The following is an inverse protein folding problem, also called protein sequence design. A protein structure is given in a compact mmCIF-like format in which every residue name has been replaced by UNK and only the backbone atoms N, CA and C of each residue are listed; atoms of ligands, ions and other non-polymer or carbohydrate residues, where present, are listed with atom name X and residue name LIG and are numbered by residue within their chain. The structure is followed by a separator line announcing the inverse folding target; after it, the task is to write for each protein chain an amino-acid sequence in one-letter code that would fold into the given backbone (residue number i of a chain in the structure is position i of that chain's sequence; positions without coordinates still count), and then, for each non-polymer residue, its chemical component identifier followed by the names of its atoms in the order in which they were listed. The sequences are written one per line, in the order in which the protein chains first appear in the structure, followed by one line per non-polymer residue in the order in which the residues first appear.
data_IF_377408425647
#
_entry.id   IF_377408425647
#
_cell.length_a   1.000
_cell.length_b   1.000
_cell.length_c   1.000
_cell.angle_alpha   90.00
_cell.angle_beta   90.00
_cell.angle_gamma   90.00
#
_symmetry.space_group_name_H-M   'P 1'
#
loop_
_entity.id
_entity.type
_entity.pdbx_description
1 polymer ?
#
# COMPACT_ATOMS: atom_id res chain seq x y z
N UNK A 1 20.50 -26.45 -4.34
CA UNK A 1 19.06 -26.54 -4.53
C UNK A 1 18.24 -25.31 -4.92
N UNK A 2 17.78 -25.36 -6.75
CA UNK A 2 16.78 -24.01 -6.62
C UNK A 2 15.58 -25.13 -7.54
N UNK A 3 14.65 -24.94 -6.59
CA UNK A 3 13.62 -25.89 -7.64
C UNK A 3 12.93 -24.60 -8.02
N UNK A 4 11.59 -24.41 -9.16
CA UNK A 4 11.37 -23.47 -9.60
C UNK A 4 10.20 -23.32 -9.18
N UNK A 5 9.18 -22.11 -8.90
CA UNK A 5 7.97 -21.61 -8.70
C UNK A 5 7.48 -20.85 -9.23
N UNK A 6 6.22 -21.41 -9.15
CA UNK A 6 5.02 -20.79 -10.12
C UNK A 6 3.71 -20.41 -8.93
N UNK A 7 3.34 -19.33 -9.20
CA UNK A 7 2.26 -19.05 -8.67
C UNK A 7 0.61 -18.93 -8.85
N UNK A 8 -0.27 -20.03 -8.67
CA UNK A 8 -1.43 -19.83 -9.51
C UNK A 8 -2.56 -19.10 -9.11
N UNK A 9 -2.19 -18.43 -10.42
CA UNK A 9 -3.47 -16.97 -10.69
C UNK A 9 -3.72 -16.45 -9.19
N UNK A 10 -2.29 -15.99 -8.84
CA UNK A 10 -2.28 -14.82 -7.69
C UNK A 10 -0.85 -14.19 -7.52
N UNK A 11 -1.14 -13.19 -7.28
CA UNK A 11 0.26 -11.99 -6.84
C UNK A 11 0.50 -12.11 -5.17
N UNK A 12 1.43 -12.90 -4.78
CA UNK A 12 1.69 -12.58 -3.25
C UNK A 12 1.68 -11.36 -2.27
N UNK A 13 1.67 -10.10 -3.44
CA UNK A 13 2.28 -8.79 -3.18
C UNK A 13 1.81 -7.76 -3.89
N UNK A 14 1.31 -6.66 -2.95
CA UNK A 14 1.02 -5.78 -3.79
C UNK A 14 2.52 -4.66 -3.96
N UNK A 15 2.55 -4.56 -4.67
CA UNK A 15 3.75 -3.89 -5.05
C UNK A 15 3.62 -2.93 -6.57
N UNK A 16 3.89 -1.61 -6.50
CA UNK A 16 4.03 -0.15 -6.96
C UNK A 16 5.72 0.76 -6.85
N UNK A 17 5.46 0.52 -8.30
CA UNK A 17 6.37 1.61 -8.81
C UNK A 17 6.09 2.72 -9.38
N UNK A 18 6.62 3.55 -8.74
CA UNK A 18 5.87 4.87 -9.40
C UNK A 18 7.44 5.76 -9.68
N UNK A 19 6.32 6.87 -10.45
CA UNK A 19 7.77 7.80 -10.99
C UNK A 19 7.62 8.87 -10.03
N UNK A 20 8.67 9.94 -9.62
CA UNK A 20 9.14 11.02 -9.29
C UNK A 20 8.57 12.35 -10.02
N UNK A 21 8.95 13.28 -9.74
CA UNK A 21 9.17 14.52 -10.85
C UNK A 21 10.25 15.13 -10.74
N UNK A 22 10.92 15.01 -9.40
CA UNK A 22 12.53 15.17 -9.14
C UNK A 22 13.72 13.88 -9.17
N UNK A 23 14.36 14.27 -10.43
CA UNK A 23 14.88 13.17 -10.74
C UNK A 23 16.65 13.12 -9.99
N UNK A 24 16.28 13.63 -9.03
CA UNK A 24 17.39 13.78 -7.64
C UNK A 24 16.82 13.64 -6.38
N UNK A 25 15.87 12.90 -6.36
CA UNK A 25 15.34 12.78 -5.32
C UNK A 25 16.37 11.95 -4.24
N UNK A 26 16.88 12.28 -2.99
CA UNK A 26 17.51 11.21 -2.43
C UNK A 26 17.16 10.24 -1.75
N UNK A 27 18.09 9.10 -1.57
CA UNK A 27 17.40 7.85 -0.77
C UNK A 27 17.12 7.92 -0.21
N UNK A 28 15.75 7.29 0.60
CA UNK A 28 15.17 6.84 1.69
C UNK A 28 13.86 5.46 1.83
N UNK A 29 14.26 4.81 2.90
CA UNK A 29 13.77 3.93 2.85
C UNK A 29 13.11 3.73 4.46
N UNK A 30 11.71 3.15 4.33
CA UNK A 30 11.00 2.96 5.39
C UNK A 30 10.22 1.14 5.65
N UNK A 31 10.24 0.85 6.45
CA UNK A 31 9.89 -0.70 7.08
C UNK A 31 9.09 -0.44 8.08
N UNK A 32 7.77 -1.55 7.84
CA UNK A 32 7.01 -1.98 8.86
C UNK A 32 7.14 -3.59 9.10
N UNK A 33 7.61 -3.87 10.28
CA UNK A 33 8.04 -5.36 10.84
C UNK A 33 6.38 -6.03 10.72
N UNK A 34 5.50 -5.33 10.98
CA UNK A 34 4.25 -6.16 11.67
C UNK A 34 3.74 -6.40 10.87
N UNK A 35 3.56 -5.46 9.42
CA UNK A 35 2.81 -5.23 8.22
C UNK A 35 3.08 -6.19 7.21
N UNK A 36 4.63 -6.23 7.33
CA UNK A 36 5.67 -6.40 5.95
C UNK A 36 5.64 -5.59 5.39
N UNK A 37 5.66 -4.49 5.45
CA UNK A 37 5.25 -3.21 4.39
C UNK A 37 6.63 -2.19 4.38
N UNK A 38 6.98 -2.23 3.21
CA UNK A 38 8.24 -1.20 2.78
C UNK A 38 7.88 -0.38 2.04
N UNK A 39 8.73 0.66 1.97
CA UNK A 39 8.83 2.28 0.77
C UNK A 39 10.09 2.34 0.77
N UNK A 40 10.51 2.68 -0.77
CA UNK A 40 11.87 3.21 -0.33
C UNK A 40 11.76 4.79 -1.80
N UNK A 41 12.24 5.60 -1.67
CA UNK A 41 12.71 6.35 -2.97
C UNK A 41 13.95 6.88 -3.13
N UNK A 42 14.28 6.95 -4.53
CA UNK A 42 15.41 7.47 -4.93
C UNK A 42 15.49 7.68 -6.17
N UNK A 43 16.13 8.86 -7.03
CA UNK A 43 16.27 9.53 -8.18
C UNK A 43 14.86 9.80 -8.68
N UNK A 44 14.86 9.25 -9.65
CA UNK A 44 13.20 9.75 -10.35
C UNK A 44 12.06 8.24 -10.41
N UNK A 45 12.31 7.84 -9.20
CA UNK A 45 11.70 7.21 -8.91
C UNK A 45 11.08 6.37 -7.20
N UNK A 46 10.00 5.53 -6.78
CA UNK A 46 9.94 5.53 -5.24
C UNK A 46 8.51 4.16 -5.90
N UNK A 47 9.43 2.94 -4.59
CA UNK A 47 8.88 1.88 -4.32
C UNK A 47 7.82 1.83 -3.13
N UNK A 48 6.47 1.28 -3.51
CA UNK A 48 5.31 0.88 -2.00
C UNK A 48 5.85 -0.69 -2.29
N UNK A 49 5.77 -1.25 -0.94
CA UNK A 49 5.36 -2.91 -1.04
C UNK A 49 4.76 -3.59 0.28
N UNK A 50 3.80 -4.40 -0.28
CA UNK A 50 3.18 -4.80 0.85
C UNK A 50 2.91 -6.21 0.67
N UNK A 51 3.93 -7.15 1.40
CA UNK A 51 4.22 -8.51 1.29
C UNK A 51 2.92 -9.10 1.74
N UNK A 52 2.83 -10.25 1.52
CA UNK A 52 1.84 -11.36 2.23
C UNK A 52 0.70 -10.83 1.94
N UNK A 53 -0.01 -9.77 1.12
CA UNK A 53 -1.06 -9.21 1.22
C UNK A 53 -2.18 -9.94 -0.27
N UNK A 54 -1.58 -10.67 -0.73
CA UNK A 54 -2.34 -11.60 -2.02
C UNK A 54 -2.39 -10.39 -3.35
N UNK A 55 -2.07 -8.87 -2.82
CA UNK A 55 -2.31 -8.56 -3.96
C UNK A 55 -3.46 -7.58 -3.69
N UNK A 56 -4.12 -7.49 -2.35
CA UNK A 56 -5.37 -6.91 -1.64
C UNK A 56 -5.26 -5.41 -1.17
N UNK A 57 -4.49 -4.76 -1.12
CA UNK A 57 -3.72 -3.37 -1.15
C UNK A 57 -4.12 -2.57 -2.60
N UNK A 58 -3.44 -3.13 -3.39
CA UNK A 58 -3.70 -2.99 -4.66
C UNK A 58 -5.11 -2.67 -5.36
N UNK A 59 -5.83 -3.92 -4.96
CA UNK A 59 -7.82 -4.08 -4.79
C UNK A 59 -8.09 -2.38 -4.00
N UNK A 60 -7.95 -2.57 -3.50
CA UNK A 60 -8.14 -1.68 -2.21
C UNK A 60 -8.14 -0.23 -2.43
N UNK A 61 -6.94 -0.04 -3.18
CA UNK A 61 -6.14 1.34 -3.88
C UNK A 61 -6.56 1.39 -4.93
N UNK A 62 -7.03 0.76 -5.82
CA UNK A 62 -7.40 0.64 -7.41
C UNK A 62 -7.71 2.35 -8.05
N UNK A 63 -8.40 2.78 -7.23
CA UNK A 63 -8.70 3.91 -7.90
C UNK A 63 -8.06 4.73 -7.64
N UNK A 64 -7.45 5.54 -7.04
CA UNK A 64 -5.85 6.22 -6.72
C UNK A 64 -4.94 5.76 -7.29
N UNK A 65 -4.48 4.25 -7.76
CA UNK A 65 -3.15 3.62 -8.55
C UNK A 65 -3.97 4.09 -10.04
N UNK A 66 -5.27 3.45 -10.42
CA UNK A 66 -5.89 4.52 -11.70
C UNK A 66 -5.23 6.16 -11.99
N UNK A 67 -5.92 7.16 -10.89
CA UNK A 67 -5.85 8.21 -11.49
C UNK A 67 -4.33 8.99 -10.96
N UNK A 68 -3.33 8.05 -10.74
CA UNK A 68 -1.62 8.28 -10.99
C UNK A 68 -1.06 7.75 -12.29
N UNK A 69 -1.80 7.09 -12.85
CA UNK A 69 -1.05 6.32 -13.84
C UNK A 69 -0.88 6.97 -14.80
N UNK A 70 0.56 6.44 -15.08
CA UNK A 70 1.15 7.48 -16.45
C UNK A 70 1.98 8.70 -15.96
N UNK A 71 1.48 9.10 -14.61
CA UNK A 71 1.83 10.83 -14.06
C UNK A 71 3.22 10.67 -13.19
N UNK A 72 3.61 11.63 -13.31
CA UNK A 72 5.07 11.90 -12.08
C UNK A 72 4.65 12.45 -11.02
N UNK A 73 4.77 11.77 -9.79
CA UNK A 73 4.34 11.92 -8.39
C UNK A 73 5.71 13.07 -7.63
N UNK A 74 4.59 14.51 -6.96
CA UNK A 74 5.48 15.04 -6.40
C UNK A 74 6.12 14.21 -5.07
N UNK A 75 7.31 14.77 -4.02
CA UNK A 75 7.49 14.06 -3.05
C UNK A 75 6.71 13.80 -2.09
N UNK A 76 5.43 14.85 -1.41
CA UNK A 76 4.27 14.76 -0.68
C UNK A 76 3.45 14.18 -1.48
N UNK A 77 3.00 13.75 -2.88
CA UNK A 77 1.97 12.82 -3.39
C UNK A 77 2.69 11.27 -3.13
N UNK A 78 3.86 11.51 -3.28
CA UNK A 78 4.50 9.57 -2.94
C UNK A 78 4.24 9.29 -1.36
N UNK A 79 4.69 10.63 -0.69
CA UNK A 79 4.34 9.88 0.80
C UNK A 79 3.01 10.08 1.28
N UNK A 80 2.27 10.68 0.90
CA UNK A 80 0.60 10.42 0.51
C UNK A 80 0.40 9.25 0.62
N UNK A 81 0.43 8.42 -1.23
CA UNK A 81 -0.11 7.53 -1.03
C UNK A 81 1.21 6.38 -0.48
N UNK A 82 2.24 6.17 -0.36
CA UNK A 82 3.04 5.67 1.04
C UNK A 82 2.21 5.58 2.04
N UNK A 83 1.58 6.57 3.14
CA UNK A 83 0.77 6.10 4.12
C UNK A 83 -0.39 5.72 4.15
N UNK A 84 -0.91 5.65 3.06
CA UNK A 84 -2.46 5.44 2.52
C UNK A 84 -1.96 3.69 2.76
N UNK A 85 -0.34 3.36 1.99
CA UNK A 85 -0.61 1.54 2.09
C UNK A 85 0.00 1.20 3.27
N UNK A 86 0.39 1.70 4.36
CA UNK A 86 1.06 1.33 5.40
C UNK A 86 -0.28 1.41 6.14
N UNK A 87 -1.52 2.29 6.01
CA UNK A 87 -2.71 2.25 7.28
C UNK A 87 -3.16 1.43 6.83
N UNK A 88 -3.06 1.22 5.44
CA UNK A 88 -4.33 0.23 5.48
C UNK A 88 -3.75 -1.13 5.59
N UNK A 89 -2.51 -1.49 5.70
CA UNK A 89 -1.57 -3.22 5.81
C UNK A 89 -2.22 -3.22 6.96
N UNK A 90 -2.51 -2.02 8.13
CA UNK A 90 -2.69 -2.40 9.57
C UNK A 90 -4.20 -2.59 9.61
N UNK A 91 -5.16 -2.28 8.31
CA UNK A 91 -6.36 -2.26 8.45
C UNK A 91 -6.78 -3.87 7.51
N UNK A 92 -5.89 -4.63 7.28
CA UNK A 92 -6.36 -5.67 6.40
C UNK A 92 -6.12 -6.83 7.25
N UNK A 93 -7.11 -7.67 7.44
CA UNK A 93 -7.28 -8.30 8.44
C UNK A 93 -7.62 -9.99 8.50
N UNK A 94 -6.62 -10.19 7.69
CA UNK A 94 -6.84 -11.42 7.33
C UNK A 94 -5.23 -11.71 6.91
N UNK A 95 -5.24 -13.40 7.17
CA UNK A 95 -3.82 -14.05 6.83
C UNK A 95 -3.36 -14.81 5.76
N UNK A 96 -2.79 -14.37 4.60
CA UNK A 96 -2.46 -15.30 3.68
C UNK A 96 -2.07 -16.84 3.76
N UNK A 97 -3.18 -18.02 3.45
CA UNK A 97 -2.99 -19.13 3.48
C UNK A 97 -2.58 -19.54 1.99
N UNK A 98 -1.71 -20.96 2.00
CA UNK A 98 -1.06 -21.47 0.60
C UNK A 98 -1.51 -22.62 0.91
N UNK A 99 -0.99 -23.43 -0.22
CA UNK A 99 -0.81 -24.82 -0.35
C UNK A 99 0.23 -25.13 -1.45
N UNK A 100 1.14 -26.17 -0.78
CA UNK A 100 2.24 -25.99 -1.89
C UNK A 100 2.14 -27.16 -2.47
N UNK A 101 2.64 -27.39 -4.05
CA UNK A 101 2.42 -28.75 -4.47
C UNK A 101 3.73 -29.27 -5.52
N UNK A 102 4.49 -29.60 -4.93
CA UNK A 102 5.79 -30.06 -5.93
C UNK A 102 5.58 -31.08 -7.22
N UNK A 103 6.10 -30.92 -8.30
CA UNK A 103 5.66 -31.38 -8.94
C UNK A 103 6.70 -31.50 -10.55
N UNK A 104 7.70 -32.46 -10.38
CA UNK A 104 8.93 -32.76 -11.69
C UNK A 104 9.68 -31.45 -11.24
N UNK A 105 9.90 -31.17 -9.98
CA UNK A 105 11.14 -29.93 -9.68
C UNK A 105 10.55 -28.37 -9.80
N UNK A 106 9.32 -28.12 -10.08
CA UNK A 106 8.37 -27.01 -10.19
C UNK A 106 7.96 -27.21 -8.27
N UNK A 107 7.42 -26.01 -8.06
CA UNK A 107 6.52 -25.80 -6.38
C UNK A 107 5.65 -24.92 -7.09
N UNK A 108 4.29 -25.48 -7.40
CA UNK A 108 3.56 -24.66 -7.47
C UNK A 108 2.92 -24.08 -5.65
N UNK A 109 2.20 -23.31 -5.97
CA UNK A 109 1.89 -22.26 -4.98
C UNK A 109 0.25 -21.58 -5.25
N UNK A 110 -0.59 -22.35 -4.63
CA UNK A 110 -2.09 -21.88 -4.77
C UNK A 110 -2.25 -21.18 -3.22
N UNK A 111 -2.99 -19.99 -3.40
CA UNK A 111 -3.35 -19.16 -2.45
C UNK A 111 -4.74 -19.75 -2.00
N UNK A 112 -5.15 -19.67 -0.98
CA UNK A 112 -6.26 -20.52 -0.60
C UNK A 112 -7.36 -19.03 -0.35
N UNK A 113 -8.31 -18.75 -0.26
CA UNK A 113 -9.53 -17.86 -0.39
C UNK A 113 -9.11 -17.04 1.01
N UNK A 114 -9.15 -15.85 0.92
CA UNK A 114 -8.45 -14.78 1.58
C UNK A 114 -10.37 -14.52 2.60
N UNK A 115 -11.41 -15.01 2.09
CA UNK A 115 -12.42 -14.92 2.49
C UNK A 115 -12.49 -15.61 3.74
N UNK A 116 -12.62 -17.50 3.08
CA UNK A 116 -13.37 -18.56 3.68
C UNK A 116 -14.94 -18.61 3.47
N UNK A 117 -15.06 -18.81 5.13
CA UNK A 117 -16.81 -18.51 5.59
C UNK A 117 -17.06 -17.63 6.02
N UNK A 118 -16.18 -16.23 6.36
CA UNK A 118 -16.43 -15.35 7.07
C UNK A 118 -17.08 -14.16 6.67
N UNK A 119 -17.85 -13.40 7.01
CA UNK A 119 -18.73 -12.40 6.68
C UNK A 119 -17.75 -10.97 6.51
N UNK A 120 -17.33 -10.91 7.63
CA UNK A 120 -15.81 -9.62 8.10
C UNK A 120 -15.50 -9.39 6.36
N UNK A 121 -15.52 -7.87 5.75
CA UNK A 121 -14.64 -7.27 5.32
C UNK A 121 -12.79 -7.70 5.45
N UNK A 122 -12.76 -7.90 4.39
CA UNK A 122 -11.16 -7.94 4.28
C UNK A 122 -10.34 -6.54 4.85
N UNK A 123 -10.80 -5.56 5.27
CA UNK A 123 -9.86 -4.46 6.09
C UNK A 123 -11.22 -3.81 6.81
N UNK A 124 -10.55 -3.90 8.34
CA UNK A 124 -11.29 -2.89 9.32
C UNK A 124 -11.30 -1.88 8.10
N UNK A 125 -12.58 -0.78 9.09
CA UNK A 125 -13.07 -0.08 9.09
C UNK A 125 -11.86 1.42 8.64
N UNK A 126 -11.99 2.30 7.57
CA UNK A 126 -10.91 3.43 7.38
C UNK A 126 -11.67 4.42 8.48
N UNK A 127 -10.79 5.07 9.18
CA UNK A 127 -10.58 5.72 10.25
C UNK A 127 -9.94 7.29 10.02
N UNK A 128 -10.53 8.25 9.28
CA UNK A 128 -9.52 9.68 8.79
C UNK A 128 -9.08 10.38 10.15
N UNK A 129 -9.48 10.26 11.54
CA UNK A 129 -8.38 10.85 12.63
C UNK A 129 -7.02 10.04 12.37
N UNK A 130 -7.23 8.11 12.37
CA UNK A 130 -5.96 7.64 12.13
C UNK A 130 -5.44 7.96 10.89
N UNK A 131 -5.69 7.81 10.04
CA UNK A 131 -4.98 7.95 8.53
C UNK A 131 -4.06 9.35 9.20
N UNK A 132 -5.12 10.45 9.25
CA UNK A 132 -4.21 11.83 9.40
C UNK A 132 -3.16 11.99 10.00
N UNK A 133 -3.21 11.02 11.38
CA UNK A 133 -2.12 10.76 12.78
C UNK A 133 -0.88 10.10 11.64
N UNK A 134 -1.01 9.16 10.81
CA UNK A 134 -0.20 8.24 10.25
C UNK A 134 0.66 9.34 9.52
N UNK A 135 -0.17 10.63 7.94
CA UNK A 135 0.02 11.00 7.05
C UNK A 135 0.72 12.27 7.78
N UNK A 136 0.47 12.78 9.14
CA UNK A 136 1.52 13.72 9.94
C UNK A 136 2.56 13.08 10.15
N UNK A 137 2.95 12.04 10.38
CA UNK A 137 4.28 11.21 10.28
C UNK A 137 4.83 11.45 9.10
N UNK A 138 4.57 10.94 7.83
CA UNK A 138 5.12 10.86 6.45
C UNK A 138 4.95 12.30 5.82
N UNK A 139 4.74 13.15 6.12
CA UNK A 139 4.76 14.84 5.84
C UNK A 139 5.49 15.68 6.82
N UNK A 140 6.08 15.18 8.39
CA UNK A 140 7.16 15.44 8.94
C UNK A 140 8.06 16.27 8.25
N UNK A 141 8.74 16.45 7.03
CA UNK A 141 9.45 17.15 6.47
C UNK A 141 9.07 18.57 5.63
N UNK A 142 7.89 18.18 5.78
CA UNK A 142 7.27 19.36 5.08
C UNK A 142 6.25 20.15 6.47
N UNK A 143 6.46 19.91 7.36
CA UNK A 143 5.88 20.24 8.84
C UNK A 143 4.51 20.38 8.57
N UNK A 144 3.74 19.90 7.75
CA UNK A 144 2.07 19.22 8.15
C UNK A 144 1.60 18.45 9.41
N UNK A 145 1.13 19.17 10.26
CA UNK A 145 0.36 18.58 11.24
C UNK A 145 -0.85 18.22 11.38
N UNK A 146 -1.57 17.05 11.68
CA UNK A 146 -2.69 16.28 12.34
C UNK A 146 -3.58 17.59 12.18
N UNK A 147 -3.62 18.85 12.69
CA UNK A 147 -5.04 19.62 13.05
C UNK A 147 -5.15 20.03 11.97
N UNK A 148 -4.35 20.45 11.63
CA UNK A 148 -4.12 20.95 9.76
C UNK A 148 -4.66 20.01 8.60
N UNK A 149 -4.39 18.81 9.11
CA UNK A 149 -4.80 17.88 8.15
C UNK A 149 -6.46 17.48 7.87
N UNK A 150 -7.01 17.32 9.39
CA UNK A 150 -8.03 17.21 9.25
C UNK A 150 -9.12 18.23 9.61
N UNK A 151 -8.97 19.18 9.06
CA UNK A 151 -9.75 20.73 9.20
C UNK A 151 -10.94 20.70 8.54
N UNK A 152 -10.88 20.23 7.37
CA UNK A 152 -12.07 19.45 7.02
C UNK A 152 -12.06 18.35 7.47
N UNK A 153 -13.21 18.13 8.34
CA UNK A 153 -13.12 15.98 8.28
C UNK A 153 -13.57 15.12 6.99
N UNK A 154 -14.24 16.01 6.54
CA UNK A 154 -15.31 14.76 5.43
C UNK A 154 -14.28 15.47 3.89
N UNK A 155 -12.96 16.04 4.11
CA UNK A 155 -12.62 16.15 3.04
C UNK A 155 -10.78 16.45 3.76
N UNK A 156 -10.39 15.50 3.88
CA UNK A 156 -8.78 15.71 4.57
C UNK A 156 -7.72 16.27 3.54
N UNK A 157 -6.69 17.31 3.56
CA UNK A 157 -5.34 17.40 2.99
C UNK A 157 -4.99 16.78 2.06
N UNK A 158 -5.03 16.91 0.81
CA UNK A 158 -4.43 15.67 -0.35
C UNK A 158 -3.59 16.78 -0.98
N UNK A 159 -2.54 15.86 -1.82
CA UNK A 159 -2.11 16.86 -2.95
C UNK A 159 -2.37 16.25 -4.16
N UNK A 160 -3.20 15.51 -3.84
CA UNK A 160 -3.73 14.67 -5.39
C UNK A 160 -5.36 15.44 -5.27
N UNK A 161 -5.15 15.98 -6.50
CA UNK A 161 -6.59 16.46 -7.36
C UNK A 161 -7.91 15.77 -7.14
N UNK A 162 -7.48 14.61 -7.25
CA UNK A 162 -9.22 13.33 -7.17
C UNK A 162 -7.88 12.92 -5.87
N UNK A 163 -8.14 12.91 -4.18
CA UNK A 163 -7.80 11.90 -3.41
C UNK A 163 -7.95 10.49 -3.39
N UNK A 164 -9.76 10.10 -3.85
CA UNK A 164 -9.80 8.33 -4.44
C UNK A 164 -9.12 7.98 -2.35
N UNK A 165 -10.05 8.99 -1.16
CA UNK A 165 -9.67 8.55 -0.11
C UNK A 165 -10.84 7.21 0.04
N UNK A 166 -10.79 5.85 0.61
CA UNK A 166 -11.62 5.12 1.68
C UNK A 166 -12.92 6.17 2.36
N UNK A 167 -13.91 5.67 1.73
CA UNK A 167 -15.22 6.10 2.93
C UNK A 167 -14.50 6.21 4.65
N UNK A 168 -14.55 6.33 4.96
CA UNK A 168 -14.35 6.28 6.27
C UNK A 168 -15.82 6.13 7.13
N UNK A 169 -16.14 5.17 8.36
CA UNK A 169 -16.85 4.82 8.69
C UNK A 169 -16.83 5.24 9.93
#
# INVERSE_FOLDING_TARGET
IYTSIEFEDFTPWSINVVKLENDKTPFSFRDEINTLTFSLKFKDFGIIACLQDNGTNNRYHQEILNEIKGKSLSAEQFEELTARFYYSAYLFNRLPEYTFMPVEGTTYIEAMPLRGNMSKPLFDVWQHKVYAQVLENFWKPWGYVKFEIIKNPDELMSFFENPCLPVAG
#
